data_IF_753672897444
#
_entry.id   IF_753672897444
#
_cell.length_a   1.000
_cell.length_b   1.000
_cell.length_c   1.000
_cell.angle_alpha   90.00
_cell.angle_beta   90.00
_cell.angle_gamma   90.00
#
_symmetry.space_group_name_H-M   'P 1'
#
loop_
_entity.id
_entity.type
_entity.pdbx_description
1 polymer ?
#
# COMPACT_ATOMS: atom_id res chain seq x y z
N UNK A 1 -5.76 -1.74 -13.62
CA UNK A 1 -6.82 -0.33 -14.06
C UNK A 1 -8.02 -1.05 -14.34
N UNK A 2 -7.90 -1.83 -15.61
CA UNK A 2 -9.46 -2.54 -15.99
C UNK A 2 -10.51 -2.42 -15.14
N UNK A 3 -9.96 -3.45 -14.24
CA UNK A 3 -11.38 -5.02 -13.21
C UNK A 3 -12.14 -3.61 -12.40
N UNK A 4 -11.06 -2.00 -11.88
CA UNK A 4 -11.61 -0.93 -10.91
C UNK A 4 -12.70 -0.59 -11.83
N UNK A 5 -12.66 0.38 -12.53
CA UNK A 5 -13.79 0.72 -14.01
C UNK A 5 -14.61 -0.22 -14.10
N UNK A 6 -14.26 -1.40 -14.38
CA UNK A 6 -15.82 -2.53 -15.10
C UNK A 6 -16.40 -2.61 -14.21
N UNK A 7 -15.84 -3.09 -13.12
CA UNK A 7 -16.28 -3.53 -11.70
C UNK A 7 -17.26 -2.26 -11.13
N UNK A 8 -16.53 -1.23 -11.03
CA UNK A 8 -17.51 -0.46 -10.58
C UNK A 8 -18.73 0.58 -11.84
N UNK A 9 -18.91 0.81 -13.06
CA UNK A 9 -19.78 0.66 -13.94
C UNK A 9 -20.80 -0.87 -14.13
N UNK A 10 -20.59 -1.63 -13.76
CA UNK A 10 -21.57 -2.86 -14.14
C UNK A 10 -22.07 -2.95 -12.48
N UNK A 11 -21.31 -2.79 -11.55
CA UNK A 11 -21.82 -3.73 -10.40
C UNK A 11 -21.86 -2.43 -9.33
N UNK A 12 -21.08 -1.25 -9.17
CA UNK A 12 -20.94 0.11 -8.52
C UNK A 12 -20.36 -0.65 -7.11
N UNK A 13 -18.87 -1.45 -7.36
CA UNK A 13 -18.42 -1.66 -6.57
C UNK A 13 -16.98 -2.14 -6.59
N UNK A 14 -15.90 -2.16 -5.75
CA UNK A 14 -14.87 -1.64 -6.34
C UNK A 14 -13.85 -3.30 -5.76
N UNK A 15 -13.76 -3.78 -6.17
CA UNK A 15 -12.92 -5.46 -5.66
C UNK A 15 -13.89 -5.55 -4.38
N UNK A 16 -15.52 -6.01 -5.03
CA UNK A 16 -15.75 -6.38 -3.96
C UNK A 16 -16.58 -5.75 -3.06
N UNK A 17 -15.99 -4.61 -2.43
CA UNK A 17 -16.34 -3.91 -2.00
C UNK A 17 -17.90 -2.64 -2.30
N UNK A 18 -18.76 -2.18 -2.15
CA UNK A 18 -20.43 -1.66 -2.69
C UNK A 18 -19.43 -0.33 -2.38
N UNK A 19 -20.17 0.51 -3.37
CA UNK A 19 -20.05 2.29 -2.95
C UNK A 19 -20.48 2.81 -1.64
N UNK A 20 -21.75 1.88 -1.49
CA UNK A 20 -22.48 2.45 0.04
C UNK A 20 -21.31 2.05 1.09
N UNK A 21 -20.29 1.36 0.66
CA UNK A 21 -19.16 1.37 1.82
C UNK A 21 -18.36 2.00 1.39
N UNK A 22 -18.17 2.85 0.94
CA UNK A 22 -16.76 3.39 0.72
C UNK A 22 -16.36 4.44 1.77
N UNK A 23 -15.62 4.78 2.52
CA UNK A 23 -15.53 5.59 4.00
C UNK A 23 -15.33 6.79 3.27
N UNK A 24 -16.38 7.64 3.20
CA UNK A 24 -15.81 9.49 3.48
C UNK A 24 -15.08 9.74 4.59
N UNK A 25 -13.89 10.67 4.65
CA UNK A 25 -13.73 11.20 5.89
C UNK A 25 -14.45 12.17 6.30
N UNK A 26 -14.48 12.95 7.39
CA UNK A 26 -14.80 14.23 7.75
C UNK A 26 -14.23 15.26 7.94
N UNK A 27 -14.51 16.08 6.83
CA UNK A 27 -13.58 16.98 5.90
C UNK A 27 -12.48 17.97 7.50
N UNK A 28 -12.94 18.00 8.64
CA UNK A 28 -12.29 18.79 10.06
C UNK A 28 -11.51 17.56 10.70
N UNK A 29 -11.60 16.83 10.62
CA UNK A 29 -10.31 16.02 11.33
C UNK A 29 -9.22 15.17 10.25
N UNK A 30 -8.33 15.48 10.68
CA UNK A 30 -6.78 14.98 9.91
C UNK A 30 -5.75 14.95 10.60
N UNK A 31 -4.61 13.69 10.40
CA UNK A 31 -3.52 13.24 11.49
C UNK A 31 -2.84 13.84 10.82
N UNK A 32 -1.49 14.76 11.69
CA UNK A 32 -0.11 15.15 10.76
C UNK A 32 1.09 13.94 11.24
N UNK A 33 1.47 13.40 10.49
CA UNK A 33 2.48 12.64 10.77
C UNK A 33 3.82 12.60 10.07
N UNK A 34 5.08 12.77 11.00
CA UNK A 34 6.53 13.29 9.84
C UNK A 34 6.36 14.38 8.67
N UNK A 35 5.26 15.24 9.29
CA UNK A 35 5.32 16.40 8.01
C UNK A 35 3.99 16.57 6.73
N UNK A 36 3.70 15.08 7.01
CA UNK A 36 2.33 14.95 5.89
C UNK A 36 1.50 15.00 6.50
N UNK A 37 -0.04 15.13 6.25
CA UNK A 37 -1.31 14.75 6.43
C UNK A 37 -2.06 13.54 5.76
N UNK A 38 -3.03 13.14 6.85
CA UNK A 38 -3.63 12.00 6.40
C UNK A 38 -5.54 12.06 6.67
N UNK A 39 -6.57 11.82 6.31
CA UNK A 39 -7.77 11.96 6.72
C UNK A 39 -8.15 10.86 8.33
N UNK A 40 -7.20 9.62 7.71
CA UNK A 40 -7.80 9.00 9.16
C UNK A 40 -6.42 8.30 10.23
N UNK A 41 -5.97 8.18 11.73
CA UNK A 41 -5.14 8.02 12.06
C UNK A 41 -4.72 5.91 11.86
N UNK A 42 -5.70 5.36 10.90
CA UNK A 42 -5.28 4.09 10.60
C UNK A 42 -5.37 3.81 9.48
N UNK A 43 -4.45 2.67 9.55
CA UNK A 43 -4.61 1.48 8.12
C UNK A 43 -4.01 0.67 8.65
N UNK A 44 -3.43 -0.62 7.69
CA UNK A 44 -2.86 -1.50 7.60
C UNK A 44 -1.39 -1.58 7.71
N UNK A 45 -1.09 -2.47 8.42
CA UNK A 45 0.39 -2.82 9.25
C UNK A 45 1.39 -2.75 7.91
N UNK A 46 2.76 -2.93 8.12
CA UNK A 46 3.80 -3.34 6.84
C UNK A 46 3.42 -4.87 6.91
N UNK A 47 2.77 -6.09 5.75
CA UNK A 47 2.62 -7.35 5.74
C UNK A 47 2.33 -7.42 4.42
N UNK A 48 1.65 -8.90 4.15
CA UNK A 48 1.64 -9.58 3.10
C UNK A 48 0.66 -9.08 1.82
N UNK A 49 -0.32 -7.72 2.73
CA UNK A 49 -1.09 -7.45 2.22
C UNK A 49 -1.34 -6.35 1.46
N UNK A 50 -0.02 -5.52 2.58
CA UNK A 50 0.16 -4.26 1.48
C UNK A 50 1.53 -4.29 0.50
N UNK A 51 1.83 -5.39 0.24
CA UNK A 51 2.39 -5.72 -0.97
C UNK A 51 1.91 -5.66 -2.24
N UNK A 52 0.10 -5.76 -2.15
CA UNK A 52 -0.51 -5.78 -3.65
C UNK A 52 -0.72 -4.18 -3.28
N UNK A 53 -1.81 -3.71 -4.40
CA UNK A 53 -1.84 -2.67 -5.45
C UNK A 53 -3.56 -3.08 -4.51
N UNK A 54 -4.33 -4.23 -5.02
CA UNK A 54 -5.55 -3.86 -4.74
C UNK A 54 -5.98 -3.84 -3.38
N UNK A 55 -4.84 -4.80 -2.71
CA UNK A 55 -5.81 -4.86 -0.99
C UNK A 55 -5.06 -3.36 -0.52
N UNK A 56 -4.08 -2.24 -0.86
CA UNK A 56 -4.17 -1.10 -0.30
C UNK A 56 -5.05 -0.05 -1.14
N UNK A 57 -5.72 -0.12 -2.10
CA UNK A 57 -6.99 0.48 -2.71
C UNK A 57 -8.09 0.33 -1.68
N UNK A 58 -8.14 -1.23 -1.36
CA UNK A 58 -9.30 -1.46 -0.80
C UNK A 58 -9.64 -1.19 0.68
N UNK A 59 -8.03 -1.17 1.55
CA UNK A 59 -8.10 -0.48 2.96
C UNK A 59 -8.24 1.07 2.02
N UNK A 60 -7.99 1.98 1.56
CA UNK A 60 -8.24 3.17 1.46
C UNK A 60 -9.66 3.61 1.11
N UNK A 61 -10.23 2.32 0.25
CA UNK A 61 -12.23 2.98 0.07
C UNK A 61 -12.29 2.49 1.39
N UNK A 62 -11.86 1.56 2.82
CA UNK A 62 -12.99 1.28 3.70
C UNK A 62 -12.20 2.21 4.71
N UNK A 63 -11.42 3.16 4.66
CA UNK A 63 -10.79 4.06 5.32
C UNK A 63 -9.86 3.86 5.69
N UNK A 64 -8.79 3.57 5.99
CA UNK A 64 -7.35 2.98 5.86
C UNK A 64 -6.52 4.24 4.96
N UNK A 65 -6.33 5.58 5.78
CA UNK A 65 -5.27 6.41 5.46
C UNK A 65 -3.66 6.72 5.64
N UNK A 66 -3.16 5.70 7.03
CA UNK A 66 -1.92 5.49 7.09
C UNK A 66 -1.50 4.08 6.89
N UNK A 67 -0.58 3.79 5.27
CA UNK A 67 -0.26 2.39 4.91
C UNK A 67 1.17 2.05 5.22
N UNK A 68 1.54 1.27 5.63
CA UNK A 68 2.92 0.66 6.00
C UNK A 68 2.58 0.11 4.58
N UNK A 69 3.69 0.11 3.91
CA UNK A 69 3.86 -0.75 2.55
C UNK A 69 4.95 -1.52 3.16
N UNK A 70 4.89 -2.96 2.50
CA UNK A 70 5.66 -4.27 2.88
C UNK A 70 7.07 -3.72 2.54
N UNK A 71 8.08 -4.50 3.94
CA UNK A 71 9.38 -3.78 3.83
C UNK A 71 9.72 -4.64 2.65
N UNK A 72 10.26 -3.82 1.60
CA UNK A 72 11.24 -3.98 0.54
C UNK A 72 12.60 -4.19 0.59
N UNK A 73 13.76 -5.17 0.35
CA UNK A 73 14.72 -5.78 1.14
C UNK A 73 15.88 -6.40 -0.11
N UNK A 74 16.98 -6.38 -0.44
CA UNK A 74 18.17 -6.92 -0.97
C UNK A 74 18.22 -8.37 -1.18
N UNK A 75 17.42 -9.11 -0.30
CA UNK A 75 17.15 -10.37 -0.90
C UNK A 75 15.90 -10.47 -1.37
N UNK A 76 15.35 -10.04 -2.49
CA UNK A 76 14.02 -10.14 -2.84
C UNK A 76 13.91 -11.30 -4.16
N UNK A 77 14.32 -12.59 -3.88
CA UNK A 77 14.46 -13.63 -4.57
C UNK A 77 14.59 -14.88 -3.21
N UNK A 78 13.35 -14.75 -2.53
CA UNK A 78 13.74 -15.88 -1.71
C UNK A 78 12.49 -17.29 -1.83
N UNK A 79 13.91 -18.67 -1.78
CA UNK A 79 12.69 -19.34 -2.06
C UNK A 79 11.94 -19.51 -0.49
N UNK A 80 10.90 -19.95 -0.24
CA UNK A 80 9.89 -19.93 1.21
C UNK A 80 9.30 -21.32 1.01
N UNK A 81 9.64 -22.07 1.90
CA UNK A 81 8.82 -23.43 1.77
C UNK A 81 7.15 -22.64 2.97
N UNK A 82 5.65 -23.48 1.55
CA UNK A 82 4.41 -23.02 2.29
C UNK A 82 3.75 -24.17 2.81
N UNK A 83 2.80 -23.85 3.75
CA UNK A 83 3.02 -22.52 4.13
C UNK A 83 3.69 -21.67 5.16
N UNK A 84 3.86 -20.35 4.72
CA UNK A 84 5.21 -19.44 5.59
C UNK A 84 4.71 -18.53 6.17
N UNK A 85 3.44 -18.93 6.20
CA UNK A 85 2.48 -18.53 7.69
C UNK A 85 1.14 -19.64 8.11
N UNK A 86 1.28 -19.94 9.17
CA UNK A 86 0.88 -21.46 10.13
C UNK A 86 -0.24 -20.37 10.64
N UNK A 87 -1.40 -19.88 10.51
CA UNK A 87 -2.72 -19.07 11.81
C UNK A 87 -3.43 -20.05 12.37
N UNK A 88 -3.28 -21.13 13.40
CA UNK A 88 -3.84 -21.94 14.16
C UNK A 88 -3.86 -21.26 15.38
N UNK A 89 -3.46 -22.03 16.38
CA UNK A 89 -4.22 -21.21 17.51
C UNK A 89 -2.64 -19.93 18.07
N UNK A 90 -1.61 -20.42 17.65
CA UNK A 90 0.12 -19.58 17.91
C UNK A 90 -0.17 -19.51 15.72
N UNK A 91 0.29 -17.79 16.11
CA UNK A 91 0.66 -17.75 14.41
C UNK A 91 2.51 -17.67 14.46
N UNK A 92 2.90 -18.70 13.63
CA UNK A 92 3.90 -18.82 13.08
C UNK A 92 3.84 -18.25 11.80
N UNK A 93 5.16 -17.72 11.75
CA UNK A 93 6.02 -17.01 10.94
C UNK A 93 7.32 -17.21 9.88
N UNK A 94 7.53 -17.78 8.83
CA UNK A 94 8.81 -18.17 8.66
C UNK A 94 9.07 -16.84 7.18
N UNK A 95 8.26 -16.32 6.51
CA UNK A 95 8.29 -15.42 5.91
C UNK A 95 9.02 -14.23 6.14
N UNK A 96 10.57 -14.27 5.60
CA UNK A 96 10.98 -13.13 6.05
C UNK A 96 11.08 -12.20 4.87
N UNK A 97 10.44 -10.54 4.64
CA UNK A 97 10.38 -9.66 4.44
C UNK A 97 8.82 -10.14 2.73
N UNK A 98 9.48 -9.25 1.78
CA UNK A 98 8.49 -9.57 0.73
C UNK A 98 8.92 -10.44 -0.31
N UNK A 99 7.13 -11.20 -0.99
CA UNK A 99 7.81 -12.09 -1.65
C UNK A 99 7.81 -11.61 -3.16
N UNK A 100 8.13 -10.32 -3.31
CA UNK A 100 7.92 -9.71 -5.13
C UNK A 100 9.98 -8.88 -4.59
N UNK A 101 10.40 -9.56 -6.31
CA UNK A 101 11.66 -8.53 -6.35
C UNK A 101 11.14 -7.15 -6.45
N UNK A 102 12.41 -6.34 -6.28
CA UNK A 102 12.25 -5.09 -6.07
C UNK A 102 11.35 -4.59 -7.30
N UNK A 103 11.30 -4.60 -8.59
CA UNK A 103 11.25 -4.50 -9.40
C UNK A 103 9.17 -4.09 -9.65
N UNK A 104 8.76 -5.34 -9.20
CA UNK A 104 7.31 -5.97 -8.69
C UNK A 104 6.83 -5.17 -7.78
N UNK A 105 8.02 -5.06 -6.30
CA UNK A 105 6.98 -4.58 -5.37
C UNK A 105 6.65 -2.84 -5.78
N UNK A 106 7.82 -1.98 -6.57
CA UNK A 106 7.80 -0.80 -7.04
C UNK A 106 6.57 -1.07 -8.17
N UNK A 107 6.40 -1.78 -9.12
CA UNK A 107 5.16 -1.69 -9.95
C UNK A 107 3.87 -1.91 -9.12
N UNK A 108 3.71 -2.67 -7.87
CA UNK A 108 2.50 -2.53 -7.30
C UNK A 108 2.25 -1.42 -6.49
N UNK A 109 3.48 -0.61 -5.91
CA UNK A 109 3.02 0.59 -5.05
C UNK A 109 3.11 1.79 -5.79
N UNK A 110 3.01 1.79 -7.26
CA UNK A 110 3.15 2.98 -8.36
C UNK A 110 1.88 2.50 -8.69
N UNK A 111 1.19 1.40 -9.22
CA UNK A 111 0.05 1.05 -9.72
C UNK A 111 -1.14 1.61 -8.30
N UNK A 112 -0.81 1.29 -7.19
CA UNK A 112 -2.29 1.70 -6.03
C UNK A 112 -1.94 3.28 -5.76
N UNK A 113 -0.53 3.81 -6.05
CA UNK A 113 -0.22 5.30 -5.79
C UNK A 113 -0.95 5.64 -7.02
N UNK A 114 -1.05 5.53 -8.20
CA UNK A 114 -2.19 6.42 -9.55
C UNK A 114 -3.40 5.74 -8.64
N UNK A 115 -4.01 4.66 -8.53
CA UNK A 115 -5.42 4.39 -8.70
C UNK A 115 -5.85 5.25 -7.46
N UNK A 116 -5.17 5.69 -6.21
CA UNK A 116 -5.39 5.98 -5.17
C UNK A 116 -5.82 7.71 -5.45
N UNK A 117 -5.08 8.32 -6.19
CA UNK A 117 -4.71 9.65 -6.61
C UNK A 117 -6.31 9.52 -7.68
N UNK A 118 -6.51 8.65 -8.48
CA UNK A 118 -7.70 9.11 -9.28
C UNK A 118 -8.94 8.75 -8.03
N UNK A 119 -9.20 7.87 -7.94
CA UNK A 119 -10.07 7.36 -6.65
C UNK A 119 -10.51 8.69 -5.88
N UNK A 120 -9.56 9.21 -5.14
CA UNK A 120 -9.45 10.60 -4.46
C UNK A 120 -10.49 11.72 -5.51
N UNK A 121 -9.99 11.88 -6.40
CA UNK A 121 -10.54 12.97 -8.07
C UNK A 121 -12.12 12.17 -8.05
N UNK A 122 -12.18 11.26 -7.84
CA UNK A 122 -13.60 10.68 -8.18
C UNK A 122 -14.54 10.81 -7.19
N UNK A 123 -14.16 10.61 -6.08
CA UNK A 123 -15.20 10.03 -4.49
C UNK A 123 -14.96 10.82 -3.85
N UNK A 124 -13.64 11.67 -3.75
CA UNK A 124 -13.08 12.32 -2.37
C UNK A 124 -12.76 13.70 -2.57
N UNK A 125 -12.74 14.55 -4.16
CA UNK A 125 -12.35 15.68 -4.35
C UNK A 125 -12.02 16.64 -3.38
N UNK A 126 -10.48 17.05 -3.27
CA UNK A 126 -10.30 17.78 -2.11
C UNK A 126 -9.29 19.07 -2.55
N UNK A 127 -9.16 20.26 -1.77
CA UNK A 127 -8.27 21.35 -2.21
C UNK A 127 -6.84 20.91 -1.31
N UNK A 128 -6.74 20.06 -0.39
CA UNK A 128 -5.87 19.75 0.67
C UNK A 128 -5.03 18.96 0.48
N UNK A 129 -4.95 18.41 -0.81
CA UNK A 129 -4.34 17.62 -1.43
C UNK A 129 -4.58 15.79 -0.83
N UNK A 130 -3.27 14.94 -1.38
CA UNK A 130 -3.89 13.13 -0.54
C UNK A 130 -4.21 13.77 0.58
N UNK A 131 -5.19 12.04 0.66
CA UNK A 131 -5.71 12.10 2.16
C UNK A 131 -5.09 10.84 3.04
N UNK A 132 -4.08 10.61 1.90
CA UNK A 132 -3.35 9.23 2.63
C UNK A 132 -1.59 9.44 2.64
N UNK A 133 -1.25 8.60 3.14
CA UNK A 133 -0.16 8.18 3.38
C UNK A 133 0.79 7.07 3.28
N UNK A 134 1.58 7.12 2.82
CA UNK A 134 2.53 5.49 2.36
C UNK A 134 4.01 5.88 3.51
N UNK A 135 3.93 5.31 4.13
CA UNK A 135 4.79 4.82 4.93
C UNK A 135 5.71 4.01 4.55
N UNK A 136 6.71 3.84 4.56
CA UNK A 136 7.77 2.89 3.89
C UNK A 136 8.75 2.56 4.44
N UNK A 137 9.14 1.03 4.46
CA UNK A 137 10.44 0.55 5.08
C UNK A 137 11.43 0.08 4.08
N UNK A 138 12.16 0.18 4.30
CA UNK A 138 13.45 -0.64 3.24
C UNK A 138 14.98 -0.96 4.07
N UNK A 139 15.04 -1.77 3.54
CA UNK A 139 16.20 -2.96 4.15
C UNK A 139 16.05 -3.16 5.25
N UNK A 140 17.15 -4.00 5.59
CA UNK A 140 17.54 -4.74 7.62
C UNK A 140 18.56 -3.95 7.88
N UNK A 141 19.81 -4.01 7.07
CA UNK A 141 20.64 -3.36 7.52
C UNK A 141 21.44 -2.46 6.37
N UNK A 142 21.93 -1.74 6.87
CA UNK A 142 23.00 -0.38 6.27
C UNK A 142 23.43 -0.86 4.81
N UNK A 143 24.55 -1.99 5.02
CA UNK A 143 25.36 -2.58 4.19
C UNK A 143 24.09 -3.04 2.42
N UNK A 144 23.12 -3.72 3.05
CA UNK A 144 21.81 -4.43 2.02
C UNK A 144 21.38 -3.17 1.40
N UNK A 145 20.83 -1.98 2.32
CA UNK A 145 20.40 -0.72 1.75
C UNK A 145 21.87 0.22 1.00
N UNK A 146 22.73 -0.12 0.74
CA UNK A 146 23.99 0.99 0.23
C UNK A 146 23.88 0.16 -1.59
N UNK A 147 23.59 -0.98 -1.70
CA UNK A 147 23.54 -1.59 -2.56
C UNK A 147 23.05 -1.39 -3.99
N UNK A 148 23.51 -1.39 -4.98
CA UNK A 148 23.16 -0.65 -6.03
C UNK A 148 21.20 -0.87 -6.94
N UNK A 149 20.99 -2.04 -6.63
CA UNK A 149 19.45 -2.51 -6.66
C UNK A 149 18.51 -1.97 -5.72
N UNK A 150 18.61 -1.72 -4.26
CA UNK A 150 17.87 -0.89 -3.10
C UNK A 150 18.10 1.01 -3.53
N UNK A 151 19.23 1.36 -3.97
CA UNK A 151 19.62 2.65 -4.44
C UNK A 151 18.85 3.42 -5.42
N UNK A 152 18.20 2.03 -6.65
CA UNK A 152 17.81 2.35 -7.74
C UNK A 152 16.20 2.58 -7.33
N UNK A 153 15.62 1.27 -6.51
CA UNK A 153 14.44 1.27 -6.00
C UNK A 153 13.87 2.77 -5.38
N UNK A 154 15.23 3.25 -3.96
CA UNK A 154 14.88 4.40 -3.74
C UNK A 154 14.63 5.73 -4.52
N UNK A 155 15.67 5.92 -5.33
CA UNK A 155 15.30 6.85 -6.66
C UNK A 155 14.22 6.93 -7.17
N UNK A 156 13.45 5.55 -7.73
CA UNK A 156 12.03 5.86 -7.67
C UNK A 156 11.42 6.34 -7.32
N UNK A 157 11.27 5.66 -5.81
CA UNK A 157 10.60 5.90 -5.02
C UNK A 157 10.75 7.88 -4.48
N UNK A 158 11.88 8.52 -3.92
CA UNK A 158 11.78 9.90 -3.69
C UNK A 158 11.24 10.82 -4.61
N UNK A 159 11.12 10.30 -6.33
CA UNK A 159 11.04 10.90 -7.30
C UNK A 159 9.52 11.17 -7.82
N UNK A 160 8.80 10.61 -6.96
CA UNK A 160 7.68 9.95 -7.48
C UNK A 160 6.37 9.58 -7.19
N UNK A 161 6.55 9.14 -5.86
CA UNK A 161 5.41 8.43 -5.18
C UNK A 161 5.76 9.44 -3.76
#
# INVERSE_FOLDING_TARGET
MTRIFDEYQQQRSIFGIPEQQFYSPVKSKTVSVFGETCATPVGPAAGPHTQLAQNIVTSWLTGGRFIELKTVQILDRLELEKPCIDAEDECFNTEWSTEFTLLKAWDEYLKAWFALHLLEAMFQPSDSGKSFIFNMSVGYNLEGIKQPPMQQFNRQYDGRI
#
